data_IF_391372043102
#
_entry.id   IF_391372043102
#
_cell.length_a   1.000
_cell.length_b   1.000
_cell.length_c   1.000
_cell.angle_alpha   90.00
_cell.angle_beta   90.00
_cell.angle_gamma   90.00
#
_symmetry.space_group_name_H-M   'P 1'
#
loop_
_entity.id
_entity.type
_entity.pdbx_description
1 polymer ?
#
# COMPACT_ATOMS: atom_id res chain seq x y z
N UNK A 1 39.54 29.64 -13.29
CA UNK A 1 38.10 28.99 -13.71
C UNK A 1 37.70 28.72 -14.88
N UNK A 2 38.29 29.04 -15.97
CA UNK A 2 38.25 28.35 -17.46
C UNK A 2 38.85 26.93 -17.70
N UNK A 3 39.75 26.49 -16.39
CA UNK A 3 40.00 25.27 -16.61
C UNK A 3 38.82 24.45 -16.48
N UNK A 4 38.24 24.57 -15.36
CA UNK A 4 37.40 23.50 -14.65
C UNK A 4 36.56 23.14 -15.48
N UNK A 5 35.69 23.91 -16.19
CA UNK A 5 34.53 24.08 -17.03
C UNK A 5 34.66 22.64 -18.06
N UNK A 6 35.48 22.34 -18.51
CA UNK A 6 36.03 21.46 -19.58
C UNK A 6 36.10 20.09 -19.07
N UNK A 7 36.70 19.60 -17.79
CA UNK A 7 36.65 18.82 -16.78
C UNK A 7 35.44 18.65 -16.11
N UNK A 8 34.45 19.20 -16.34
CA UNK A 8 33.05 18.94 -15.60
C UNK A 8 32.35 18.31 -16.59
N UNK A 9 31.85 18.83 -17.71
CA UNK A 9 31.67 18.49 -18.94
C UNK A 9 32.09 17.29 -19.41
N UNK A 10 33.04 17.08 -19.37
CA UNK A 10 33.74 15.66 -19.63
C UNK A 10 33.31 14.10 -18.79
N UNK A 11 33.40 14.86 -17.07
CA UNK A 11 33.08 13.98 -16.19
C UNK A 11 31.06 13.44 -16.10
N UNK A 12 30.63 14.78 -16.47
CA UNK A 12 29.13 14.53 -16.72
C UNK A 12 28.66 13.88 -18.18
N UNK A 13 29.31 14.00 -18.93
CA UNK A 13 29.13 13.00 -20.23
C UNK A 13 29.95 11.46 -19.99
N UNK A 14 30.96 11.37 -19.21
CA UNK A 14 31.18 9.99 -18.48
C UNK A 14 30.30 9.29 -17.70
N UNK A 15 29.98 10.28 -16.84
CA UNK A 15 28.61 9.81 -15.97
C UNK A 15 27.44 9.30 -16.80
N UNK A 16 27.34 10.19 -17.51
CA UNK A 16 25.92 9.87 -18.36
C UNK A 16 25.90 8.38 -19.51
N UNK A 17 27.35 8.55 -20.05
CA UNK A 17 27.65 7.43 -20.58
C UNK A 17 28.12 6.06 -19.86
N UNK A 18 28.55 5.67 -18.81
CA UNK A 18 28.27 4.93 -17.51
C UNK A 18 27.03 4.61 -17.40
N UNK A 19 25.90 5.54 -17.34
CA UNK A 19 24.60 5.49 -16.67
C UNK A 19 23.88 4.70 -17.93
N UNK A 20 24.47 5.36 -19.29
CA UNK A 20 23.72 4.07 -20.40
C UNK A 20 24.49 2.89 -20.19
N UNK A 21 25.39 2.55 -20.11
CA UNK A 21 25.66 1.05 -20.54
C UNK A 21 25.56 0.37 -19.18
N UNK A 22 25.53 0.56 -17.72
CA UNK A 22 24.70 0.23 -16.85
C UNK A 22 23.23 -0.24 -17.10
N UNK A 23 22.91 1.11 -17.73
CA UNK A 23 21.22 -0.04 -18.10
C UNK A 23 20.58 -0.38 -18.75
N UNK A 24 21.84 -0.24 -20.08
CA UNK A 24 21.82 -1.27 -21.22
C UNK A 24 22.39 -2.88 -20.69
N UNK A 25 22.90 -3.03 -20.21
CA UNK A 25 23.11 -4.74 -19.20
C UNK A 25 22.62 -4.85 -18.25
N UNK A 26 21.00 -4.18 -17.12
CA UNK A 26 20.33 -5.11 -16.62
C UNK A 26 19.39 -5.86 -17.21
N UNK A 27 19.67 -7.06 -17.90
CA UNK A 27 18.99 -8.51 -18.01
C UNK A 27 18.45 -8.10 -17.31
N UNK A 28 16.90 -7.63 -16.82
CA UNK A 28 15.85 -8.02 -15.97
C UNK A 28 16.25 -9.65 -15.64
N UNK A 29 16.42 -9.54 -14.13
CA UNK A 29 16.32 -11.48 -13.83
C UNK A 29 14.74 -11.56 -13.73
N UNK A 30 14.65 -12.39 -14.02
CA UNK A 30 13.34 -13.41 -14.46
C UNK A 30 12.87 -12.90 -12.44
N UNK A 31 11.94 -13.01 -12.11
CA UNK A 31 11.57 -13.18 -10.86
C UNK A 31 10.39 -14.43 -10.90
N UNK A 32 10.99 -15.47 -10.26
CA UNK A 32 10.60 -16.32 -9.91
C UNK A 32 9.91 -16.51 -8.83
N UNK A 33 9.67 -15.69 -8.00
CA UNK A 33 8.61 -15.81 -7.00
C UNK A 33 7.13 -16.08 -7.20
N UNK A 34 7.05 -16.96 -6.33
CA UNK A 34 5.53 -17.62 -6.40
C UNK A 34 4.39 -17.19 -6.07
N UNK A 35 3.57 -16.58 -6.77
CA UNK A 35 2.46 -15.41 -6.19
C UNK A 35 1.18 -16.33 -6.81
N UNK A 36 0.83 -17.17 -7.38
CA UNK A 36 -0.64 -17.86 -8.14
C UNK A 36 -1.55 -16.76 -8.04
N UNK A 37 -1.38 -15.51 -8.83
CA UNK A 37 -1.93 -14.29 -8.68
C UNK A 37 -2.88 -14.25 -9.93
N UNK A 38 -3.81 -13.85 -10.71
CA UNK A 38 -4.66 -13.37 -11.58
C UNK A 38 -4.06 -12.40 -12.15
N UNK A 39 -3.52 -11.81 -11.96
CA UNK A 39 -3.35 -10.49 -12.70
C UNK A 39 -1.76 -10.09 -12.74
N UNK A 40 -0.64 -11.41 -12.36
CA UNK A 40 1.11 -11.45 -12.19
C UNK A 40 1.07 -12.00 -13.38
N UNK A 41 2.18 -11.83 -14.68
CA UNK A 41 2.94 -12.03 -15.90
C UNK A 41 4.18 -12.67 -15.24
N UNK A 42 4.15 -13.20 -14.14
CA UNK A 42 5.47 -13.60 -13.83
C UNK A 42 5.71 -15.06 -13.82
N UNK A 43 6.62 -15.51 -14.26
CA UNK A 43 6.42 -16.93 -14.26
C UNK A 43 5.19 -18.08 -13.64
N UNK A 44 5.27 -17.82 -12.15
CA UNK A 44 4.49 -18.12 -11.08
C UNK A 44 3.11 -17.75 -10.49
N UNK A 45 2.79 -16.97 -11.76
CA UNK A 45 1.65 -16.22 -11.57
C UNK A 45 0.49 -16.98 -12.65
N UNK A 46 -0.45 -16.63 -12.33
CA UNK A 46 -1.23 -17.40 -13.32
C UNK A 46 -2.57 -16.76 -14.30
N UNK A 47 -1.82 -15.68 -14.95
CA UNK A 47 -3.20 -14.65 -15.58
C UNK A 47 -3.02 -15.23 -17.08
N UNK A 48 -2.18 -16.07 -17.46
CA UNK A 48 -2.60 -16.97 -18.85
C UNK A 48 -3.91 -17.88 -18.50
N UNK A 49 -3.87 -19.04 -17.24
CA UNK A 49 -5.30 -19.31 -16.94
C UNK A 49 -6.66 -18.57 -17.31
N UNK A 50 -6.25 -17.46 -16.23
CA UNK A 50 -7.16 -16.81 -15.97
C UNK A 50 -8.17 -15.89 -17.10
N UNK A 51 -7.48 -15.71 -17.82
CA UNK A 51 -7.78 -15.08 -19.60
C UNK A 51 -8.48 -16.29 -20.45
N UNK A 52 -8.32 -17.66 -20.04
CA UNK A 52 -8.53 -18.63 -20.80
C UNK A 52 -9.55 -18.98 -20.54
N UNK A 53 -9.85 -19.64 -18.60
CA UNK A 53 -11.35 -19.42 -18.33
C UNK A 53 -12.68 -19.50 -18.73
N UNK A 54 -12.75 -17.78 -19.48
CA UNK A 54 -14.04 -17.30 -19.91
C UNK A 54 -14.08 -18.11 -21.62
N UNK A 55 -13.06 -18.30 -21.88
CA UNK A 55 -13.22 -19.46 -23.26
C UNK A 55 -13.86 -21.04 -22.97
N UNK A 56 -12.89 -21.12 -22.26
CA UNK A 56 -13.51 -22.82 -21.44
C UNK A 56 -14.76 -22.69 -20.94
N UNK A 57 -15.52 -21.76 -20.17
CA UNK A 57 -16.82 -21.97 -20.03
C UNK A 57 -16.94 -20.80 -20.49
N UNK A 58 -17.68 -21.10 -21.75
CA UNK A 58 -18.37 -19.92 -22.88
C UNK A 58 -19.61 -19.42 -22.56
N UNK A 59 -20.45 -20.36 -21.97
CA UNK A 59 -22.08 -20.06 -21.63
C UNK A 59 -21.91 -19.74 -20.38
N UNK A 60 -21.22 -19.41 -19.42
CA UNK A 60 -20.71 -19.02 -18.05
C UNK A 60 -20.23 -17.78 -17.54
N UNK A 61 -20.30 -17.48 -16.71
CA UNK A 61 -19.60 -15.96 -15.60
C UNK A 61 -18.26 -16.38 -15.42
N UNK A 62 -17.61 -16.64 -15.52
CA UNK A 62 -15.97 -16.47 -14.36
C UNK A 62 -16.16 -14.90 -13.44
N UNK A 63 -16.03 -15.20 -12.56
CA UNK A 63 -16.50 -13.46 -11.63
C UNK A 63 -15.21 -14.19 -10.75
N UNK A 64 -14.31 -13.11 -10.35
CA UNK A 64 -13.24 -12.74 -9.77
C UNK A 64 -13.84 -12.53 -8.26
N UNK A 65 -12.70 -13.25 -7.49
CA UNK A 65 -13.68 -13.02 -5.79
C UNK A 65 -12.43 -12.35 -4.92
N UNK A 66 -12.88 -11.01 -4.74
CA UNK A 66 -11.48 -10.41 -3.92
C UNK A 66 -11.71 -10.08 -2.42
N UNK A 67 -13.13 -10.49 -2.00
CA UNK A 67 -13.33 -10.54 -0.52
C UNK A 67 -13.52 -11.82 0.33
N UNK A 68 -13.17 -11.92 1.37
CA UNK A 68 -13.27 -13.24 2.39
C UNK A 68 -13.98 -14.36 1.85
N UNK A 69 -14.09 -15.56 1.86
CA UNK A 69 -14.94 -16.63 0.84
C UNK A 69 -16.18 -16.48 1.77
N UNK A 70 -15.99 -16.42 3.02
CA UNK A 70 -17.64 -16.55 3.91
C UNK A 70 -18.17 -15.33 3.80
N UNK A 71 -17.73 -13.96 3.95
CA UNK A 71 -18.53 -12.27 3.79
C UNK A 71 -19.32 -12.73 1.77
N UNK A 72 -17.98 -13.04 0.93
CA UNK A 72 -18.68 -13.01 -0.30
C UNK A 72 -20.16 -14.35 -0.24
N UNK A 73 -19.72 -15.53 -0.10
CA UNK A 73 -20.65 -16.51 -0.19
C UNK A 73 -21.93 -16.49 0.47
N UNK A 74 -22.19 -15.84 2.03
CA UNK A 74 -23.12 -15.13 2.57
C UNK A 74 -23.55 -13.78 2.02
N UNK A 75 -22.98 -13.33 1.54
CA UNK A 75 -23.71 -12.10 0.70
C UNK A 75 -24.46 -12.37 -0.38
N UNK A 76 -23.95 -13.75 -0.85
CA UNK A 76 -25.16 -13.96 -1.85
C UNK A 76 -26.02 -14.88 -1.48
N UNK A 77 -26.73 -15.19 0.09
CA UNK A 77 -27.84 -15.89 0.20
C UNK A 77 -28.66 -14.77 0.80
N UNK A 78 -29.99 -15.32 0.39
CA UNK A 78 -31.28 -14.49 0.21
C UNK A 78 -31.64 -14.42 1.68
N UNK A 79 -31.26 -15.17 2.71
CA UNK A 79 -31.50 -14.64 4.00
C UNK A 79 -30.57 -14.10 5.16
N UNK A 80 -28.91 -14.34 4.87
CA UNK A 80 -27.60 -14.93 5.42
C UNK A 80 -27.79 -16.15 6.72
N UNK A 81 -28.95 -16.58 6.30
CA UNK A 81 -29.21 -18.15 6.66
C UNK A 81 -29.63 -19.13 6.18
N UNK A 82 -30.06 -19.12 4.75
CA UNK A 82 -30.21 -19.74 3.67
C UNK A 82 -29.12 -20.55 3.31
N UNK A 83 -30.20 -21.09 2.14
CA UNK A 83 -29.47 -22.11 0.79
C UNK A 83 -28.11 -20.71 -0.22
N UNK A 84 -27.18 -21.05 -0.40
CA UNK A 84 -26.51 -20.29 -1.03
C UNK A 84 -26.99 -20.03 -2.80
N UNK A 85 -27.60 -18.81 -3.29
CA UNK A 85 -28.34 -18.59 -4.03
C UNK A 85 -26.73 -18.89 -5.32
N UNK A 86 -25.65 -18.27 -5.03
CA UNK A 86 -24.53 -18.98 -5.53
C UNK A 86 -24.28 -20.33 -6.06
N UNK A 87 -24.72 -20.48 -7.78
CA UNK A 87 -24.35 -22.07 -7.89
C UNK A 87 -22.72 -21.45 -8.74
N UNK A 88 -22.22 -22.53 -9.00
CA UNK A 88 -21.29 -23.03 -9.63
C UNK A 88 -19.88 -23.62 -9.16
N UNK A 89 -18.50 -23.79 -9.66
CA UNK A 89 -17.22 -23.97 -9.49
C UNK A 89 -16.69 -22.40 -8.70
N UNK A 90 -15.98 -23.49 -7.31
CA UNK A 90 -15.28 -21.98 -6.91
C UNK A 90 -13.77 -22.86 -6.84
N UNK A 91 -12.83 -22.37 -7.42
CA UNK A 91 -11.12 -22.02 -7.52
C UNK A 91 -10.46 -21.47 -6.53
N UNK A 92 -9.56 -21.72 -6.09
CA UNK A 92 -8.55 -21.22 -5.17
C UNK A 92 -6.88 -22.40 -6.11
N UNK A 93 -6.54 -21.83 -6.19
CA UNK A 93 -5.02 -22.01 -6.77
C UNK A 93 -4.26 -21.47 -6.15
N UNK A 94 -3.27 -22.32 -5.02
CA UNK A 94 -2.17 -21.66 -4.40
C UNK A 94 -2.72 -20.77 -2.83
N UNK A 95 -1.96 -20.44 -2.15
CA UNK A 95 -2.43 -19.97 -0.56
C UNK A 95 -3.36 -20.35 0.43
N UNK A 96 -3.88 -21.02 0.63
CA UNK A 96 -4.93 -21.88 1.10
C UNK A 96 -4.67 -21.56 2.38
N UNK A 97 -3.88 -21.78 2.61
CA UNK A 97 -3.64 -21.55 4.40
C UNK A 97 -3.69 -20.39 5.05
N UNK A 98 -3.87 -19.49 4.08
CA UNK A 98 -4.64 -17.72 4.78
C UNK A 98 -6.25 -17.18 4.22
N UNK A 99 -6.73 -19.09 4.32
CA UNK A 99 -8.32 -18.78 4.62
C UNK A 99 -8.56 -19.31 6.04
N UNK A 100 -9.10 -18.48 6.50
CA UNK A 100 -9.81 -18.68 7.91
C UNK A 100 -10.81 -19.27 8.02
N UNK A 101 -11.04 -20.04 9.40
CA UNK A 101 -11.73 -21.41 9.34
C UNK A 101 -13.45 -21.23 8.72
N UNK A 102 -14.11 -20.00 8.94
CA UNK A 102 -15.23 -19.83 8.87
C UNK A 102 -14.99 -19.27 7.27
N UNK A 103 -14.15 -19.18 6.37
CA UNK A 103 -14.41 -19.18 5.27
C UNK A 103 -14.15 -20.53 4.56
N UNK A 104 -13.51 -21.87 5.12
CA UNK A 104 -13.79 -23.23 4.88
C UNK A 104 -14.66 -23.45 4.73
N UNK A 105 -15.45 -23.29 6.15
CA UNK A 105 -16.91 -23.66 6.83
C UNK A 105 -17.87 -23.61 5.31
N UNK A 106 -18.01 -21.92 5.09
CA UNK A 106 -18.88 -21.20 4.34
C UNK A 106 -18.82 -21.95 2.75
N UNK A 107 -17.14 -22.30 2.12
CA UNK A 107 -16.70 -22.70 1.22
C UNK A 107 -17.73 -24.84 1.00
N UNK A 108 -17.58 -25.22 1.96
CA UNK A 108 -17.55 -26.47 2.31
C UNK A 108 -19.27 -26.48 2.57
N UNK A 109 -19.95 -25.52 2.97
CA UNK A 109 -21.63 -25.12 3.02
C UNK A 109 -22.02 -25.32 1.79
N UNK A 110 -21.16 -24.10 0.69
CA UNK A 110 -21.42 -24.22 -0.98
C UNK A 110 -21.23 -25.21 -1.80
N UNK A 111 -20.65 -26.50 -0.88
CA UNK A 111 -20.44 -27.50 -1.39
C UNK A 111 -21.26 -28.72 -1.41
N UNK A 112 -21.63 -29.07 0.25
CA UNK A 112 -22.98 -29.21 0.48
C UNK A 112 -24.19 -28.74 -0.32
N UNK A 113 -24.77 -27.65 -0.67
CA UNK A 113 -25.63 -27.21 -1.27
C UNK A 113 -25.75 -27.64 -3.07
N UNK A 114 -24.54 -28.75 -3.27
CA UNK A 114 -24.27 -29.12 -4.76
C UNK A 114 -23.41 -28.67 -5.53
N UNK A 115 -22.73 -27.69 -4.86
CA UNK A 115 -21.35 -26.67 -6.00
C UNK A 115 -20.26 -27.47 -5.69
N UNK A 116 -19.72 -27.08 -6.62
CA UNK A 116 -18.07 -27.42 -6.81
C UNK A 116 -17.11 -26.73 -6.13
N UNK A 117 -16.27 -27.34 -5.63
CA UNK A 117 -14.77 -26.38 -5.14
C UNK A 117 -13.56 -27.26 -5.56
N UNK A 118 -13.04 -26.48 -6.15
CA UNK A 118 -11.41 -26.49 -6.84
C UNK A 118 -10.02 -26.05 -5.89
N UNK A 119 -9.31 -27.10 -5.15
CA UNK A 119 -8.65 -26.59 -4.94
C UNK A 119 -7.01 -27.23 -4.93
N UNK A 120 -6.27 -26.34 -5.59
CA UNK A 120 -5.18 -26.63 -5.94
C UNK A 120 -3.72 -26.01 -4.87
N UNK A 121 -3.14 -26.77 -3.82
CA UNK A 121 -2.33 -25.90 -3.49
C UNK A 121 -1.21 -27.42 -2.15
N UNK A 122 -0.42 -26.89 -2.35
CA UNK A 122 0.58 -27.65 -1.34
C UNK A 122 0.53 -28.44 -0.06
N UNK A 123 -0.09 -27.49 0.84
CA UNK A 123 -0.44 -27.47 1.80
C UNK A 123 -2.15 -27.13 2.17
N UNK A 124 -2.78 -27.90 2.42
CA UNK A 124 -4.20 -27.46 2.93
C UNK A 124 -4.59 -27.38 4.51
N UNK A 125 -5.56 -25.88 4.22
CA UNK A 125 -6.25 -25.64 5.94
C UNK A 125 -6.41 -27.27 6.54
N UNK A 126 -5.86 -27.13 7.75
CA UNK A 126 -6.37 -28.47 8.76
C UNK A 126 -7.93 -29.06 8.65
N UNK A 127 -8.47 -28.20 8.79
CA UNK A 127 -9.81 -28.17 8.44
C UNK A 127 -10.65 -29.08 7.71
N UNK A 128 -9.86 -29.01 6.38
CA UNK A 128 -9.94 -29.25 5.37
C UNK A 128 -9.40 -31.45 5.23
N UNK A 129 -8.27 -31.08 5.79
CA UNK A 129 -7.65 -32.10 6.19
C UNK A 129 -9.17 -33.07 7.18
N UNK A 130 -9.12 -32.61 8.39
CA UNK A 130 -10.21 -33.16 8.97
C UNK A 130 -11.72 -33.41 8.50
N UNK A 131 -12.07 -32.88 7.48
CA UNK A 131 -13.52 -32.65 7.48
C UNK A 131 -13.31 -33.54 6.13
N UNK A 132 -12.36 -33.75 5.38
CA UNK A 132 -12.41 -34.59 3.95
C UNK A 132 -12.11 -36.14 4.23
N UNK A 133 -11.32 -36.05 5.26
CA UNK A 133 -10.82 -37.17 5.31
C UNK A 133 -9.20 -37.69 4.60
N UNK A 134 -8.42 -36.37 4.62
CA UNK A 134 -7.07 -36.70 3.60
C UNK A 134 -6.30 -36.49 4.70
N UNK A 135 -4.76 -36.90 4.23
CA UNK A 135 -3.45 -36.47 4.94
C UNK A 135 -2.88 -36.15 3.35
N UNK A 136 -1.77 -35.35 3.38
CA UNK A 136 -0.47 -35.10 2.82
C UNK A 136 0.81 -35.15 3.38
N UNK A 137 1.44 -36.06 2.46
CA UNK A 137 2.59 -35.91 2.75
C UNK A 137 3.42 -35.76 1.49
N UNK A 138 4.85 -35.70 2.03
CA UNK A 138 5.76 -35.04 0.92
C UNK A 138 6.95 -36.44 0.67
N UNK A 139 7.67 -36.00 -0.60
CA UNK A 139 8.52 -37.07 -0.91
C UNK A 139 10.19 -36.04 -0.78
N UNK A 140 10.85 -36.51 0.07
CA UNK A 140 12.52 -35.87 0.37
C UNK A 140 12.92 -35.74 -1.07
N UNK A 141 12.93 -34.73 -1.63
CA UNK A 141 13.69 -34.56 -2.86
C UNK A 141 14.99 -32.91 -2.72
N UNK A 142 16.02 -33.31 -3.54
CA UNK A 142 16.79 -32.10 -3.77
C UNK A 142 16.32 -31.81 -4.63
N UNK A 143 17.12 -29.86 -4.67
CA UNK A 143 16.77 -29.15 -5.10
C UNK A 143 16.63 -29.23 -6.22
N UNK A 144 15.75 -28.57 -7.59
CA UNK A 144 15.33 -28.71 -8.88
C UNK A 144 14.57 -29.95 -9.44
N UNK A 145 13.99 -30.48 -8.31
CA UNK A 145 13.27 -32.00 -8.87
C UNK A 145 12.19 -31.55 -10.12
N UNK A 146 12.30 -33.07 -10.69
CA UNK A 146 11.15 -33.00 -11.80
C UNK A 146 10.31 -33.75 -11.60
N UNK A 147 8.97 -33.50 -11.96
CA UNK A 147 7.78 -34.38 -11.62
C UNK A 147 7.26 -34.80 -12.84
N UNK A 148 6.22 -36.16 -13.60
CA UNK A 148 6.11 -36.08 -14.27
C UNK A 148 4.53 -36.40 -13.91
N UNK A 149 3.53 -35.77 -14.63
CA UNK A 149 1.85 -35.66 -13.93
C UNK A 149 1.22 -36.78 -14.80
N UNK A 150 0.33 -37.25 -14.55
CA UNK A 150 -0.54 -38.00 -15.71
C UNK A 150 -1.97 -38.15 -14.94
N UNK A 151 -2.84 -38.06 -15.90
CA UNK A 151 -4.56 -37.97 -15.52
C UNK A 151 -5.18 -39.52 -15.79
N UNK A 152 -5.97 -40.20 -15.21
CA UNK A 152 -6.22 -41.43 -15.14
C UNK A 152 -7.47 -41.82 -16.03
N UNK A 153 -8.62 -40.59 -16.65
CA UNK A 153 -9.42 -40.87 -17.33
C UNK A 153 -9.14 -39.87 -19.03
N UNK A 154 -7.94 -39.55 -18.56
CA UNK A 154 -7.86 -38.22 -19.80
C UNK A 154 -6.77 -39.34 -20.44
N UNK A 155 -6.53 -39.43 -22.08
CA UNK A 155 -5.28 -39.90 -22.77
C UNK A 155 -4.49 -38.79 -23.16
N UNK A 156 -3.63 -38.53 -22.00
CA UNK A 156 -2.37 -37.59 -22.34
C UNK A 156 -1.37 -38.04 -21.99
N UNK A 157 -0.13 -37.86 -22.72
CA UNK A 157 0.97 -38.27 -22.34
C UNK A 157 1.71 -37.61 -20.90
N UNK A 158 2.35 -38.34 -20.33
CA UNK A 158 3.13 -37.79 -18.75
C UNK A 158 3.54 -36.35 -19.10
N UNK A 159 2.92 -35.43 -18.67
CA UNK A 159 3.56 -34.30 -18.54
C UNK A 159 4.77 -34.02 -17.57
N UNK A 160 5.56 -33.55 -18.68
CA UNK A 160 6.98 -32.60 -17.51
C UNK A 160 6.60 -31.69 -16.54
N UNK A 161 6.61 -31.64 -15.56
CA UNK A 161 7.34 -30.36 -14.50
C UNK A 161 8.79 -30.18 -14.39
N UNK A 162 9.19 -29.33 -14.80
CA UNK A 162 10.65 -28.85 -14.11
C UNK A 162 10.52 -27.47 -13.22
N UNK A 163 11.19 -27.48 -12.50
CA UNK A 163 11.81 -26.11 -11.66
C UNK A 163 11.26 -26.07 -10.22
N UNK A 164 11.80 -27.08 -9.37
CA UNK A 164 10.63 -27.35 -8.36
C UNK A 164 9.36 -27.93 -8.26
N UNK A 165 9.00 -28.63 -8.95
CA UNK A 165 7.79 -29.87 -9.04
C UNK A 165 7.45 -29.93 -7.36
N UNK A 166 6.15 -29.47 -7.25
CA UNK A 166 5.79 -30.40 -5.86
C UNK A 166 6.33 -31.40 -5.58
N UNK A 167 6.35 -31.75 -3.44
CA UNK A 167 6.56 -33.03 -3.47
C UNK A 167 5.69 -33.66 -2.96
N UNK A 168 4.53 -32.64 -2.69
CA UNK A 168 3.80 -33.36 -1.31
C UNK A 168 2.60 -33.97 -2.90
N UNK A 169 1.93 -35.15 -1.74
CA UNK A 169 1.15 -36.27 -2.58
C UNK A 169 0.06 -36.87 -1.32
N UNK A 170 -1.46 -36.77 -1.32
CA UNK A 170 -1.77 -37.49 -0.87
C UNK A 170 -2.00 -38.84 -0.25
N UNK A 171 -1.34 -39.11 0.87
CA UNK A 171 -0.68 -40.74 1.62
C UNK A 171 -1.69 -41.25 2.19
N UNK A 172 -2.95 -40.72 2.87
CA UNK A 172 -4.08 -41.19 3.04
C UNK A 172 -5.64 -40.57 2.79
N UNK A 173 -6.50 -41.58 2.80
CA UNK A 173 -7.74 -40.98 1.82
C UNK A 173 -8.69 -41.75 2.04
N UNK A 174 -9.93 -41.91 1.95
CA UNK A 174 -11.05 -42.67 2.01
C UNK A 174 -10.69 -43.27 0.38
N UNK A 175 -10.41 -44.40 0.40
CA UNK A 175 -10.48 -44.95 -0.70
C UNK A 175 -12.04 -45.57 -1.44
N UNK A 176 -12.58 -45.65 -0.66
CA UNK A 176 -14.22 -46.04 -1.18
C UNK A 176 -14.58 -45.12 -1.48
N UNK A 177 -14.90 -44.10 -0.92
CA UNK A 177 -15.36 -42.89 -1.44
C UNK A 177 -14.60 -41.68 -1.86
N UNK A 178 -13.37 -41.71 -2.19
CA UNK A 178 -12.88 -40.91 -3.04
C UNK A 178 -12.08 -41.48 -4.28
N UNK A 179 -12.15 -40.96 -5.26
CA UNK A 179 -11.80 -40.86 -6.66
C UNK A 179 -10.74 -40.21 -7.16
N UNK A 180 -9.54 -41.15 -7.02
CA UNK A 180 -8.52 -40.69 -7.67
C UNK A 180 -8.26 -40.61 -9.04
N UNK A 181 -8.16 -39.17 -9.81
CA UNK A 181 -8.06 -38.63 -10.69
C UNK A 181 -6.79 -38.33 -11.78
N UNK A 182 -5.47 -38.56 -10.78
CA UNK A 182 -4.14 -38.26 -10.92
C UNK A 182 -3.22 -38.44 -10.52
N UNK A 183 -2.30 -38.88 -11.06
CA UNK A 183 -1.04 -38.90 -10.14
C UNK A 183 0.47 -37.68 -10.33
N UNK A 184 1.10 -37.38 -9.64
CA UNK A 184 2.55 -37.37 -10.26
C UNK A 184 3.72 -38.52 -9.90
N UNK A 185 4.93 -38.19 -10.41
CA UNK A 185 6.01 -39.64 -10.16
C UNK A 185 6.87 -38.84 -10.20
N UNK A 186 7.65 -38.93 -9.22
CA UNK A 186 8.97 -38.15 -8.88
C UNK A 186 10.16 -39.33 -8.84
N UNK A 187 9.66 -40.27 -7.94
CA UNK A 187 10.64 -41.46 -7.62
C UNK A 187 9.35 -42.61 -7.91
N UNK A 188 8.32 -42.51 -7.25
CA UNK A 188 7.09 -43.68 -7.46
C UNK A 188 6.46 -42.90 -7.76
N UNK A 189 5.24 -43.43 -7.94
CA UNK A 189 3.97 -42.95 -8.39
C UNK A 189 2.74 -42.53 -7.15
N UNK A 190 2.62 -41.29 -6.96
CA UNK A 190 1.61 -40.78 -6.19
C UNK A 190 0.60 -40.09 -6.18
N UNK A 191 -0.33 -40.30 -5.71
CA UNK A 191 -1.86 -39.95 -5.99
C UNK A 191 -1.63 -38.54 -5.37
N UNK A 192 -1.89 -37.32 -6.84
CA UNK A 192 -2.06 -35.71 -6.53
C UNK A 192 -2.71 -34.91 -6.79
N UNK A 193 -4.54 -35.93 -7.52
CA UNK A 193 -5.60 -35.66 -7.55
C UNK A 193 -6.34 -36.26 -7.57
N UNK A 194 -7.30 -35.69 -6.63
CA UNK A 194 -8.78 -36.02 -5.58
C UNK A 194 -10.09 -35.77 -6.53
N UNK A 195 -10.64 -36.48 -6.11
CA UNK A 195 -12.14 -36.29 -6.26
C UNK A 195 -12.58 -36.55 -5.00
N UNK A 196 -13.34 -35.55 -4.41
CA UNK A 196 -13.88 -36.13 -2.20
C UNK A 196 -15.47 -35.58 -3.09
N UNK A 197 -16.44 -37.09 -2.75
CA UNK A 197 -17.86 -35.87 -2.61
C UNK A 197 -18.34 -35.50 -1.27
N UNK A 198 -18.81 -34.36 -1.32
CA UNK A 198 -19.04 -33.88 0.11
C UNK A 198 -20.81 -33.22 0.37
N UNK A 199 -21.12 -33.49 0.84
CA UNK A 199 -22.98 -33.37 0.82
C UNK A 199 -23.73 -33.69 -0.67
N UNK A 200 -23.88 -32.74 -1.50
CA UNK A 200 -24.54 -32.88 -2.65
C UNK A 200 -23.83 -32.25 -3.76
N UNK A 201 -22.27 -31.85 -3.82
CA UNK A 201 -21.54 -31.33 -4.59
C UNK A 201 -20.31 -32.16 -4.55
N UNK A 202 -18.90 -31.71 -4.96
CA UNK A 202 -18.06 -32.45 -5.12
C UNK A 202 -16.71 -31.47 -4.32
N UNK A 203 -15.92 -31.87 -4.12
CA UNK A 203 -14.45 -30.87 -3.87
C UNK A 203 -13.60 -31.69 -4.60
N UNK A 204 -12.54 -31.41 -5.63
CA UNK A 204 -11.41 -31.35 -6.34
C UNK A 204 -10.00 -30.90 -5.40
N UNK A 205 -9.27 -31.44 -5.01
CA UNK A 205 -8.28 -31.72 -4.33
C UNK A 205 -6.58 -31.86 -4.62
N UNK A 206 -6.25 -31.24 -5.62
CA UNK A 206 -4.93 -30.98 -6.37
C UNK A 206 -3.57 -30.76 -5.58
N UNK A 207 -2.28 -30.92 -5.78
CA UNK A 207 -1.31 -30.49 -4.66
C UNK A 207 -0.13 -29.97 -5.78
N UNK A 208 -0.50 -30.10 -6.76
CA UNK A 208 0.55 -29.04 -7.75
C UNK A 208 0.03 -27.78 -8.44
N UNK A 209 -0.10 -26.83 -7.54
CA UNK A 209 -0.44 -25.41 -8.14
C UNK A 209 0.68 -25.04 -9.03
N UNK A 210 1.60 -25.10 -9.05
CA UNK A 210 2.21 -25.07 -10.07
C UNK A 210 2.21 -25.21 -12.00
N UNK A 211 0.92 -26.60 -12.19
CA UNK A 211 0.69 -26.60 -12.88
C UNK A 211 -0.10 -26.00 -13.79
N UNK A 212 -0.79 -24.79 -13.21
CA UNK A 212 -1.68 -23.50 -13.40
C UNK A 212 -1.02 -22.17 -13.79
N UNK A 213 0.19 -22.24 -13.61
CA UNK A 213 1.43 -21.02 -13.50
C UNK A 213 1.42 -20.84 -15.17
N UNK A 214 1.78 -19.21 -15.32
CA UNK A 214 2.37 -18.98 -17.20
C UNK A 214 3.51 -19.69 -17.55
N UNK A 215 4.20 -20.20 -16.67
CA UNK A 215 5.65 -21.01 -17.09
C UNK A 215 5.24 -22.12 -17.76
N UNK A 216 4.43 -22.45 -16.68
CA UNK A 216 4.14 -24.23 -16.79
C UNK A 216 2.97 -24.51 -18.49
N UNK A 217 1.94 -23.78 -18.16
CA UNK A 217 0.97 -23.27 -19.27
C UNK A 217 1.85 -22.75 -20.54
N UNK A 218 3.05 -22.17 -20.90
CA UNK A 218 3.18 -21.90 -21.97
C UNK A 218 4.71 -22.14 -22.13
N UNK A 219 4.86 -23.80 -21.65
CA UNK A 219 5.41 -24.26 -21.93
C UNK A 219 5.51 -25.96 -22.99
N UNK A 220 5.98 -26.25 -24.15
CA UNK A 220 5.58 -27.33 -24.70
C UNK A 220 4.08 -27.39 -24.47
N UNK A 221 3.47 -28.50 -24.84
CA UNK A 221 1.80 -28.89 -24.44
C UNK A 221 1.44 -29.32 -23.02
N UNK A 222 2.24 -28.55 -22.11
CA UNK A 222 1.69 -28.54 -20.83
C UNK A 222 0.15 -28.23 -20.42
N UNK A 223 -0.07 -27.55 -21.52
CA UNK A 223 -1.85 -26.94 -21.02
C UNK A 223 -2.60 -27.97 -21.42
N UNK A 224 -2.31 -29.12 -21.71
CA UNK A 224 -3.02 -30.36 -22.03
C UNK A 224 -3.29 -30.54 -20.40
N UNK A 225 -2.57 -30.93 -19.35
CA UNK A 225 -2.58 -31.46 -18.62
C UNK A 225 -3.87 -30.46 -17.79
N UNK A 226 -3.98 -29.07 -17.71
CA UNK A 226 -5.21 -28.48 -17.48
C UNK A 226 -6.02 -28.44 -17.85
N UNK A 227 -6.26 -28.69 -19.20
CA UNK A 227 -6.90 -28.98 -19.77
C UNK A 227 -7.93 -29.91 -19.34
N UNK A 228 -7.09 -30.77 -19.26
CA UNK A 228 -7.88 -32.18 -18.64
C UNK A 228 -8.34 -32.55 -17.22
N UNK A 229 -7.59 -31.36 -16.59
CA UNK A 229 -8.11 -31.21 -14.76
C UNK A 229 -9.06 -30.69 -14.93
N UNK A 230 -9.49 -29.63 -16.00
CA UNK A 230 -10.67 -28.78 -15.83
C UNK A 230 -11.95 -29.49 -16.57
N UNK A 231 -11.14 -30.70 -17.36
CA UNK A 231 -12.76 -31.14 -18.12
C UNK A 231 -13.43 -32.36 -16.88
N UNK A 232 -12.95 -32.41 -16.02
CA UNK A 232 -13.67 -32.66 -14.37
C UNK A 232 -14.67 -31.95 -14.16
N UNK A 233 -14.23 -30.44 -14.12
CA UNK A 233 -15.22 -29.61 -13.67
C UNK A 233 -16.61 -29.64 -14.36
N UNK A 234 -17.72 -29.88 -13.70
CA UNK A 234 -18.99 -28.98 -14.38
C UNK A 234 -18.64 -28.03 -14.88
N UNK A 235 -19.80 -27.77 -16.12
CA UNK A 235 -19.88 -26.72 -16.75
C UNK A 235 -20.81 -25.88 -16.31
N UNK A 236 -20.29 -24.62 -15.52
CA UNK A 236 -21.43 -23.54 -14.57
C UNK A 236 -20.83 -22.71 -14.40
N UNK A 237 -21.09 -21.58 -13.47
CA UNK A 237 -20.20 -20.42 -13.47
C UNK A 237 -19.16 -20.85 -12.76
N UNK A 238 -17.88 -19.79 -12.55
CA UNK A 238 -16.66 -20.18 -12.07
C UNK A 238 -16.16 -18.29 -10.76
N UNK A 239 -16.60 -19.20 -9.92
CA UNK A 239 -15.88 -18.31 -8.72
C UNK A 239 -13.94 -18.11 -8.42
N UNK A 240 -13.38 -17.29 -9.31
CA UNK A 240 -12.12 -17.28 -9.12
C UNK A 240 -11.64 -16.93 -7.65
N UNK A 241 -10.91 -17.36 -6.86
CA UNK A 241 -10.04 -17.00 -5.57
C UNK A 241 -9.31 -15.98 -6.04
N UNK A 242 -9.44 -14.67 -5.70
CA UNK A 242 -8.05 -13.37 -5.68
C UNK A 242 -7.68 -13.09 -4.49
N UNK A 243 -8.78 -13.55 -3.24
CA UNK A 243 -8.55 -12.67 -1.20
C UNK A 243 -7.29 -13.30 -1.07
N UNK A 244 -7.44 -14.97 -1.56
CA UNK A 244 -5.93 -15.59 -0.80
C UNK A 244 -4.73 -14.74 -0.92
N UNK A 245 -4.64 -14.05 -2.32
CA UNK A 245 -3.49 -13.55 -2.81
C UNK A 245 -2.64 -12.27 -2.29
N UNK A 246 -4.17 -11.57 -1.51
CA UNK A 246 -3.99 -10.59 -1.44
C UNK A 246 -3.69 -10.30 0.21
N UNK A 247 -4.02 -11.50 0.92
CA UNK A 247 -3.61 -11.79 2.44
C UNK A 247 -2.25 -11.86 2.25
N UNK A 248 -1.53 -12.46 1.19
CA UNK A 248 0.51 -12.59 1.23
C UNK A 248 0.81 -11.29 1.01
N UNK A 249 0.40 -10.07 1.13
CA UNK A 249 0.75 -8.54 0.69
C UNK A 249 1.48 -8.89 -0.76
N UNK A 250 1.37 -9.96 -1.46
CA UNK A 250 1.84 -9.99 -2.83
C UNK A 250 0.36 -8.90 -3.31
N UNK A 251 0.55 -7.91 -3.47
CA UNK A 251 0.08 -6.89 -3.88
C UNK A 251 0.50 -7.42 -5.71
N UNK A 252 -0.31 -8.43 -6.20
CA UNK A 252 0.32 -8.64 -7.35
C UNK A 252 0.84 -7.46 -9.00
N UNK A 253 1.43 -8.02 -9.42
CA UNK A 253 2.32 -6.84 -10.71
C UNK A 253 1.51 -5.84 -11.00
N UNK A 254 -0.01 -5.38 -10.02
CA UNK A 254 -0.67 -4.08 -9.57
C UNK A 254 1.27 -3.51 -8.93
N UNK A 255 2.61 -3.29 -10.18
CA UNK A 255 3.37 -2.01 -10.15
C UNK A 255 2.08 -0.85 -9.75
N UNK A 256 2.55 -0.87 -8.63
CA UNK A 256 1.52 0.78 -8.69
C UNK A 256 2.64 1.41 -9.52
N UNK A 257 1.88 1.83 -10.98
CA UNK A 257 2.34 2.46 -12.04
C UNK A 257 2.37 3.52 -11.25
N UNK A 258 3.17 4.00 -10.25
CA UNK A 258 3.19 5.73 -10.00
C UNK A 258 3.41 5.95 -11.43
N UNK A 259 2.62 6.71 -11.93
CA UNK A 259 2.18 7.63 -13.25
C UNK A 259 4.07 7.64 -13.96
N UNK A 260 4.94 7.86 -12.71
CA UNK A 260 6.45 8.06 -13.45
C UNK A 260 6.76 6.60 -14.09
N UNK A 261 6.47 5.47 -13.24
CA UNK A 261 6.90 4.24 -13.86
C UNK A 261 6.32 4.15 -15.16
N UNK A 262 5.36 4.16 -15.60
CA UNK A 262 4.51 4.35 -17.12
C UNK A 262 5.13 5.31 -17.97
N UNK A 263 5.88 6.31 -17.76
CA UNK A 263 6.12 7.32 -18.13
C UNK A 263 7.49 7.02 -18.27
N UNK A 264 8.24 6.44 -17.42
CA UNK A 264 9.51 6.03 -17.90
C UNK A 264 9.81 4.84 -18.63
N UNK A 265 8.71 3.96 -18.68
CA UNK A 265 8.43 2.76 -19.35
C UNK A 265 8.39 3.36 -21.08
N UNK A 266 8.25 4.56 -21.69
CA UNK A 266 7.77 4.89 -22.91
C UNK A 266 9.52 5.67 -23.00
N UNK A 267 10.34 4.67 -24.27
CA UNK A 267 11.59 5.25 -24.64
C UNK A 267 11.78 6.64 -24.62
N UNK A 268 10.89 7.39 -25.51
CA UNK A 268 10.77 8.97 -25.71
C UNK A 268 10.65 9.71 -24.50
N UNK A 269 9.79 9.26 -23.44
CA UNK A 269 9.51 9.93 -22.39
C UNK A 269 10.66 9.67 -21.04
N UNK A 270 11.81 8.50 -21.13
CA UNK A 270 12.45 7.93 -20.45
C UNK A 270 13.75 9.17 -20.75
N UNK A 271 13.70 9.61 -21.61
CA UNK A 271 15.29 10.51 -22.65
C UNK A 271 14.92 11.62 -21.94
N UNK A 272 13.71 12.02 -22.55
CA UNK A 272 12.69 13.45 -22.11
C UNK A 272 13.05 14.52 -20.75
N UNK A 273 12.49 13.03 -19.56
CA UNK A 273 12.82 13.00 -18.26
C UNK A 273 14.24 13.24 -17.73
N UNK A 274 15.08 12.60 -18.10
CA UNK A 274 16.65 12.16 -17.85
C UNK A 274 17.34 13.88 -18.47
N UNK A 275 16.80 14.32 -20.21
CA UNK A 275 17.38 15.32 -20.53
C UNK A 275 16.69 16.52 -19.60
N UNK A 276 15.77 16.70 -18.89
CA UNK A 276 15.22 17.63 -18.54
C UNK A 276 16.11 18.12 -16.90
N UNK A 277 16.24 16.89 -16.05
CA UNK A 277 16.82 16.67 -15.16
C UNK A 277 18.06 16.99 -15.89
N UNK A 278 19.14 16.92 -16.03
CA UNK A 278 20.62 17.53 -16.87
C UNK A 278 20.35 18.84 -17.20
N UNK A 279 19.14 19.23 -18.11
CA UNK A 279 19.15 20.63 -17.95
C UNK A 279 18.83 21.45 -16.91
N UNK A 280 18.25 20.90 -15.75
CA UNK A 280 17.83 21.24 -14.26
C UNK A 280 18.75 21.42 -13.31
N UNK A 281 19.71 20.28 -13.37
CA UNK A 281 21.31 20.21 -12.92
C UNK A 281 22.12 21.68 -13.38
N UNK A 282 21.85 21.78 -15.02
CA UNK A 282 22.64 22.62 -15.80
C UNK A 282 22.62 23.79 -14.71
N UNK A 283 21.11 24.49 -15.34
CA UNK A 283 20.74 25.23 -14.99
C UNK A 283 20.98 25.61 -12.94
N UNK A 284 21.07 24.68 -12.26
CA UNK A 284 21.48 25.40 -10.85
C UNK A 284 22.82 25.64 -10.76
N UNK A 285 23.70 24.92 -11.79
CA UNK A 285 25.10 24.88 -11.65
C UNK A 285 25.49 26.39 -12.24
N UNK A 286 24.96 27.12 -13.78
CA UNK A 286 25.00 28.74 -14.13
C UNK A 286 24.72 29.35 -13.19
N UNK A 287 23.08 29.15 -12.58
CA UNK A 287 22.67 30.16 -11.45
C UNK A 287 23.48 29.89 -10.71
N UNK A 288 24.29 28.87 -9.71
CA UNK A 288 24.67 29.16 -8.82
C UNK A 288 25.97 29.66 -8.81
N UNK A 289 26.17 30.70 -9.55
CA UNK A 289 27.30 31.95 -9.65
C UNK A 289 26.67 32.85 -8.81
N UNK A 290 26.98 32.81 -7.56
CA UNK A 290 26.66 34.25 -6.62
C UNK A 290 26.94 35.42 -7.63
N UNK A 291 25.76 36.08 -8.68
CA UNK A 291 26.31 37.06 -9.11
C UNK A 291 26.40 38.09 -8.15
N UNK A 292 27.69 38.26 -7.54
CA UNK A 292 28.40 39.34 -6.70
C UNK A 292 27.74 40.72 -7.03
N UNK A 293 26.62 41.38 -6.36
CA UNK A 293 25.91 42.93 -6.98
C UNK A 293 27.15 43.50 -6.77
N UNK A 294 26.98 44.60 -7.51
CA UNK A 294 28.24 45.46 -7.36
C UNK A 294 27.39 45.77 -5.96
N UNK A 295 28.54 46.19 -4.89
CA UNK A 295 27.96 46.80 -3.96
C UNK A 295 27.92 48.59 -4.16
N UNK A 296 26.42 48.77 -4.28
CA UNK A 296 26.38 50.10 -4.35
C UNK A 296 26.80 50.84 -3.00
N UNK A 297 27.75 51.98 -2.95
CA UNK A 297 27.84 52.56 -1.78
C UNK A 297 26.81 53.37 -1.06
N UNK A 298 25.97 51.95 -0.43
CA UNK A 298 25.10 53.05 0.52
C UNK A 298 25.23 53.89 1.47
N UNK A 299 24.32 55.19 1.18
CA UNK A 299 24.87 56.21 2.21
C UNK A 299 24.09 55.76 3.32
N UNK A 300 24.81 56.09 4.16
CA UNK A 300 24.25 55.71 5.84
C UNK A 300 22.72 56.06 6.03
N UNK A 301 22.13 55.24 6.36
CA UNK A 301 20.81 54.82 6.78
C UNK A 301 20.67 56.16 7.27
N UNK A 302 19.61 57.26 7.06
CA UNK A 302 18.60 57.75 8.02
C UNK A 302 18.08 56.99 8.80
N UNK A 303 17.71 57.09 10.03
CA UNK A 303 17.41 56.21 11.28
C UNK A 303 16.01 55.68 10.77
N UNK A 304 16.09 54.57 10.20
CA UNK A 304 15.05 53.77 9.51
C UNK A 304 14.18 53.35 10.38
N UNK A 305 14.43 53.20 11.79
CA UNK A 305 13.47 52.70 12.87
C UNK A 305 12.11 53.20 13.12
N UNK A 306 12.37 54.64 12.73
CA UNK A 306 10.93 55.46 12.54
C UNK A 306 9.92 55.06 11.38
N UNK A 307 10.63 54.95 10.39
CA UNK A 307 10.64 54.46 9.34
C UNK A 307 9.76 53.60 8.67
N UNK A 308 10.40 52.85 9.66
CA UNK A 308 9.46 51.22 9.50
C UNK A 308 8.82 51.04 10.57
N UNK A 309 8.34 51.77 11.63
CA UNK A 309 7.30 51.65 12.65
C UNK A 309 6.40 52.06 12.20
N UNK A 310 6.25 53.46 10.96
CA UNK A 310 5.39 54.07 10.56
C UNK A 310 4.75 53.15 9.50
N UNK A 311 5.68 52.92 8.84
CA UNK A 311 4.73 51.61 7.25
C UNK A 311 4.43 50.58 8.59
N UNK A 312 5.00 49.97 9.14
CA UNK A 312 3.86 48.74 9.83
C UNK A 312 3.02 49.51 10.73
N UNK A 313 2.96 50.74 11.19
CA UNK A 313 1.22 51.14 11.82
C UNK A 313 0.38 51.54 10.90
N UNK A 314 1.44 51.77 9.66
CA UNK A 314 -0.32 52.45 8.57
C UNK A 314 -0.63 50.83 8.01
N UNK A 315 -0.03 50.06 7.68
CA UNK A 315 -0.27 48.81 7.29
C UNK A 315 -1.34 48.24 8.00
N UNK A 316 -1.19 47.89 9.76
CA UNK A 316 -2.42 47.76 10.61
C UNK A 316 -3.08 48.83 10.72
N UNK A 317 -2.98 50.02 10.35
CA UNK A 317 -4.10 50.35 10.63
C UNK A 317 -5.58 50.58 9.20
N UNK A 318 -4.37 50.07 8.12
CA UNK A 318 -5.33 49.59 6.59
C UNK A 318 -6.20 48.70 7.19
N UNK A 319 -5.38 47.62 7.49
CA UNK A 319 -6.30 46.23 7.75
C UNK A 319 -7.25 46.04 8.45
N UNK A 320 -7.47 47.57 9.59
CA UNK A 320 -8.58 47.50 10.84
C UNK A 320 -8.66 45.95 11.76
N UNK A 321 -7.21 45.46 11.71
CA UNK A 321 -7.60 44.29 12.22
C UNK A 321 -7.13 44.54 13.75
N UNK A 322 -8.25 44.74 14.41
CA UNK A 322 -7.91 45.51 15.76
C UNK A 322 -7.85 43.96 16.56
N UNK A 323 -8.10 42.53 16.81
CA UNK A 323 -7.97 41.55 17.03
C UNK A 323 -6.76 41.24 17.35
N UNK A 324 -6.12 40.75 16.10
CA UNK A 324 -4.55 40.72 16.09
C UNK A 324 -3.33 41.57 16.97
N UNK A 325 -3.86 42.78 16.77
CA UNK A 325 -3.59 43.76 17.19
C UNK A 325 -3.19 43.72 18.97
N UNK A 326 -4.70 43.16 19.27
CA UNK A 326 -4.69 43.31 20.84
C UNK A 326 -3.82 41.68 21.31
N UNK A 327 -4.55 41.02 20.69
CA UNK A 327 -3.76 39.95 20.75
C UNK A 327 -1.98 39.48 21.16
N UNK A 328 -1.51 40.11 20.11
CA UNK A 328 -0.08 40.29 19.51
C UNK A 328 0.64 41.08 21.08
N UNK A 329 -0.52 42.52 21.11
CA UNK A 329 0.09 43.37 21.97
C UNK A 329 0.25 42.52 23.78
N UNK A 330 -0.81 41.87 24.17
CA UNK A 330 -1.08 41.01 25.35
C UNK A 330 0.11 40.35 25.52
N UNK A 331 0.15 39.15 24.11
CA UNK A 331 1.51 38.33 24.24
C UNK A 331 2.51 38.88 24.32
N UNK A 332 3.37 40.16 23.89
CA UNK A 332 4.44 40.66 24.36
C UNK A 332 4.52 41.49 25.32
N UNK A 333 3.29 42.01 26.00
CA UNK A 333 3.17 42.26 27.41
C UNK A 333 3.88 41.30 28.17
N UNK A 334 2.93 39.85 28.06
CA UNK A 334 3.04 38.56 29.07
C UNK A 334 4.71 38.02 28.87
N UNK A 335 4.85 38.02 27.73
CA UNK A 335 5.86 37.85 27.31
C UNK A 335 7.54 38.31 28.28
N UNK A 336 7.23 39.93 27.92
CA UNK A 336 8.02 40.64 28.50
C UNK A 336 8.12 40.43 30.23
N UNK A 337 6.87 40.49 30.72
CA UNK A 337 6.75 39.95 32.45
C UNK A 337 7.33 38.26 32.35
N UNK A 338 7.32 37.88 31.73
CA UNK A 338 7.81 35.93 32.02
C UNK A 338 9.40 36.24 31.79
N UNK A 339 9.81 37.30 31.31
CA UNK A 339 11.42 37.43 30.75
C UNK A 339 11.88 38.50 31.85
N UNK A 340 11.26 39.40 31.86
CA UNK A 340 12.30 40.31 32.95
C UNK A 340 11.54 40.52 34.53
N UNK A 341 11.05 39.30 34.85
CA UNK A 341 10.25 39.26 36.30
C UNK A 341 10.12 37.77 36.70
N UNK A 342 10.68 36.75 35.30
CA UNK A 342 10.63 35.23 35.72
C UNK A 342 9.24 34.67 36.66
N UNK A 343 7.88 36.01 35.83
CA UNK A 343 6.96 35.42 36.85
C UNK A 343 5.79 34.34 35.34
N UNK A 344 5.53 32.74 36.09
CA UNK A 344 4.54 32.27 34.62
C UNK A 344 3.35 33.01 34.80
N UNK A 345 3.15 33.26 33.24
CA UNK A 345 2.18 33.99 33.03
C UNK A 345 1.19 33.52 31.99
N UNK A 346 0.50 32.16 32.47
CA UNK A 346 -0.25 30.96 31.99
C UNK A 346 -1.33 30.76 32.50
N UNK A 347 -1.32 31.22 33.85
CA UNK A 347 -2.78 31.69 34.08
C UNK A 347 -2.39 33.18 34.78
N UNK A 348 -3.28 33.95 34.90
CA UNK A 348 -3.86 35.39 35.26
C UNK A 348 -4.50 35.55 36.54
N UNK A 349 -4.65 35.08 37.19
CA UNK A 349 -5.13 34.81 39.00
C UNK A 349 -5.00 35.92 40.21
N UNK A 350 -5.52 35.51 41.08
CA UNK A 350 -5.19 36.88 41.85
C UNK A 350 -3.49 36.13 42.33
N UNK A 351 -3.16 35.45 42.49
CA UNK A 351 -2.01 35.04 42.81
C UNK A 351 -1.20 35.61 41.93
N UNK A 352 -1.59 35.58 40.63
CA UNK A 352 -0.38 36.40 39.40
C UNK A 352 -0.16 37.54 39.51
N UNK A 353 -1.42 38.73 39.82
CA UNK A 353 -1.41 40.28 40.48
C UNK A 353 -0.81 40.02 41.70
N UNK A 354 -0.31 38.89 42.89
CA UNK A 354 0.09 39.54 43.63
C UNK A 354 1.68 39.50 43.39
N UNK A 355 1.96 38.33 42.82
CA UNK A 355 3.48 38.21 42.68
C UNK A 355 4.18 39.66 41.68
N UNK A 356 3.37 39.87 40.62
CA UNK A 356 3.36 40.73 39.54
C UNK A 356 3.23 42.58 40.33
N UNK A 357 2.76 42.66 41.30
CA UNK A 357 2.58 44.00 41.98
C UNK A 357 4.19 43.55 42.73
N UNK A 358 4.08 43.09 43.90
CA UNK A 358 5.55 42.52 44.75
C UNK A 358 6.64 42.67 43.47
N UNK A 359 6.66 42.49 42.98
CA UNK A 359 8.28 42.54 41.76
C UNK A 359 8.05 43.94 41.24
N UNK A 360 7.14 44.36 41.03
CA UNK A 360 7.35 45.36 40.40
C UNK A 360 7.34 46.86 41.69
N UNK A 361 6.79 46.89 42.57
CA UNK A 361 6.70 47.84 43.26
C UNK A 361 5.48 48.80 43.22
N UNK A 362 4.06 48.25 41.86
CA UNK A 362 3.56 48.58 41.63
C UNK A 362 1.90 48.44 42.59
N UNK A 363 1.07 49.51 42.50
CA UNK A 363 -0.02 49.24 43.62
C UNK A 363 -1.16 48.46 43.11
N UNK A 364 -1.20 47.20 43.89
CA UNK A 364 -2.17 46.02 43.56
C UNK A 364 -3.36 46.24 42.99
N UNK A 365 -4.06 47.69 43.13
CA UNK A 365 -5.17 47.82 42.25
C UNK A 365 -5.18 47.93 40.71
N UNK A 366 -3.61 48.91 40.50
CA UNK A 366 -4.05 48.89 39.32
C UNK A 366 -3.22 47.99 38.34
N UNK A 367 -2.56 47.00 39.13
CA UNK A 367 -1.83 45.86 38.15
C UNK A 367 -3.15 44.95 38.15
N UNK A 368 -4.07 44.77 39.35
CA UNK A 368 -5.56 43.89 39.20
C UNK A 368 -6.12 44.55 37.95
N UNK A 369 -6.87 46.09 37.83
CA UNK A 369 -7.24 46.45 36.81
C UNK A 369 -6.72 46.27 35.51
N UNK A 370 -5.52 46.03 34.91
CA UNK A 370 -5.03 45.80 34.18
C UNK A 370 -4.99 44.43 33.36
N UNK A 371 -5.05 43.14 34.83
CA UNK A 371 -5.44 41.73 34.53
C UNK A 371 -6.35 41.33 34.37
N UNK A 372 -7.05 41.64 34.72
CA UNK A 372 -8.73 42.19 34.33
C UNK A 372 -9.12 42.13 33.51
N UNK A 373 -8.63 43.29 32.93
CA UNK A 373 -9.13 44.42 31.36
C UNK A 373 -8.07 43.16 30.29
N UNK A 374 -6.96 42.43 30.46
CA UNK A 374 -6.19 41.65 29.40
C UNK A 374 -7.29 40.31 29.66
N UNK A 375 -7.79 39.83 30.80
CA UNK A 375 -8.85 38.24 30.51
C UNK A 375 -10.53 38.67 30.08
N UNK A 376 -10.43 39.83 30.19
CA UNK A 376 -11.64 40.58 29.53
C UNK A 376 -11.53 40.72 27.81
N UNK A 377 -10.28 40.99 27.62
CA UNK A 377 -9.73 41.00 26.35
C UNK A 377 -9.76 39.68 25.33
N UNK A 378 -8.95 38.86 26.35
CA UNK A 378 -9.46 37.14 25.91
C UNK A 378 -10.50 36.25 25.78
N UNK A 379 -11.31 36.95 26.22
CA UNK A 379 -13.01 36.04 26.75
C UNK A 379 -14.08 37.06 25.24
N UNK A 380 -13.22 38.01 24.59
CA UNK A 380 -13.74 38.69 23.72
C UNK A 380 -13.74 38.22 22.33
N UNK A 381 -15.26 37.95 21.35
CA UNK A 381 -14.79 37.84 20.53
C UNK A 381 -14.80 39.15 18.94
N UNK A 382 -15.34 40.20 19.91
CA UNK A 382 -15.61 41.07 19.04
C UNK A 382 -14.24 42.57 19.16
N UNK A 383 -13.64 43.01 18.82
CA UNK A 383 -12.75 44.40 18.98
C UNK A 383 -12.73 44.97 18.05
N UNK A 384 -12.73 46.56 19.32
CA UNK A 384 -13.09 47.63 18.58
C UNK A 384 -11.71 48.89 18.57
N UNK A 385 -11.41 49.68 17.76
CA UNK A 385 -10.57 50.64 17.96
C UNK A 385 -9.97 50.48 19.44
N UNK A 386 -11.34 51.12 20.25
CA UNK A 386 -11.45 51.71 21.42
C UNK A 386 -10.85 51.06 22.75
N UNK A 387 -10.79 49.44 22.19
CA UNK A 387 -10.37 48.26 22.79
C UNK A 387 -9.07 48.48 22.57
N UNK A 388 -8.39 48.43 21.85
CA UNK A 388 -7.00 48.60 22.04
C UNK A 388 -6.03 49.91 22.44
N UNK A 389 -6.88 51.00 22.06
CA UNK A 389 -6.43 52.23 22.88
C UNK A 389 -6.31 52.03 24.36
N UNK A 390 -7.78 51.61 24.41
CA UNK A 390 -7.71 51.09 26.09
C UNK A 390 -6.34 50.43 27.01
N UNK A 391 -6.39 48.68 26.09
CA UNK A 391 -5.37 48.18 26.26
C UNK A 391 -3.72 48.59 26.21
N UNK A 392 -3.74 49.40 25.49
CA UNK A 392 -2.25 50.31 25.54
C UNK A 392 -2.25 51.38 26.55
N UNK A 393 -2.93 51.95 27.10
CA UNK A 393 -3.20 52.76 27.94
C UNK A 393 -2.95 52.09 29.18
N UNK A 394 -3.54 51.36 29.32
CA UNK A 394 -3.42 50.23 30.77
C UNK A 394 -1.66 49.32 30.67
N UNK A 395 -1.19 49.36 29.33
CA UNK A 395 0.00 48.48 29.36
C UNK A 395 1.09 50.10 29.95
N UNK A 396 1.03 50.96 29.03
CA UNK A 396 1.64 52.10 29.32
C UNK A 396 2.26 52.96 31.05
N UNK A 397 0.86 52.74 31.48
CA UNK A 397 0.44 52.91 32.72
C UNK A 397 1.17 52.31 33.59
N UNK A 398 1.20 50.98 33.11
CA UNK A 398 2.25 49.98 34.32
C UNK A 398 3.44 50.28 34.06
N UNK A 399 4.02 50.72 32.78
CA UNK A 399 5.40 51.25 32.94
C UNK A 399 5.72 52.28 33.31
N UNK A 400 4.80 53.32 33.45
CA UNK A 400 5.07 55.03 33.85
C UNK A 400 5.73 54.75 35.11
N UNK A 401 6.88 55.85 35.19
CA UNK A 401 7.43 55.52 36.95
C UNK A 401 6.16 56.52 37.46
#
# INVERSE_FOLDING_TARGET
>A
MKKILPVLIILVALVITASVVIGVKRTKTVDWEESFDEKSNKPYGVSVLYKELPKLFKDYKVRTVYHQPASYLKANSEDGYGEHIAEGTYIIIGNSDYLEDDSIDELLNFVDAGNTLFLSDYYFPQKIHDTLDVSVNFVENEKDSISYLSLKHVNIDDIKLDRNASDQYFSEFDSINHTVLGHSKIDYKHTNFLQVPFGKGTVFLHTEPKAFTNYHLLKEERYKYIEGILSYLPDNHVYFDSYTKIQTGYDGDVEKESNLGWFLEQLSFKWAWFTAIIFGILFMIFNAKRRQRIIRIIKPLQNTTVAFVKTVSNLYFDTKDHKNLVDKKITYFLEKIRRDLNLNTDVLDEEFIEKLASKTGKKKDDVKKLVNYINLMRSKNEFFEENLIKLNRHIEAFYSK
#
